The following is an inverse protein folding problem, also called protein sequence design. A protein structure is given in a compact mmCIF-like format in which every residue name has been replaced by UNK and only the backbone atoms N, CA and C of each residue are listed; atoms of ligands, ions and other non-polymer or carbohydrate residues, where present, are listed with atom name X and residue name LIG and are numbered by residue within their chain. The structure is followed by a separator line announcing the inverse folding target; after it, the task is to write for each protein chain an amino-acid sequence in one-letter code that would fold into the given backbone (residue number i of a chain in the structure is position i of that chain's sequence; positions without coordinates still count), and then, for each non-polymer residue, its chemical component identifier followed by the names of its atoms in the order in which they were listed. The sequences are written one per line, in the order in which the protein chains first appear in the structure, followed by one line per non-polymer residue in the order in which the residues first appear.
data_IF_640988099001
#
_entry.id   IF_640988099001
#
_cell.length_a   1.000
_cell.length_b   1.000
_cell.length_c   1.000
_cell.angle_alpha   90.00
_cell.angle_beta   90.00
_cell.angle_gamma   90.00
#
_symmetry.space_group_name_H-M   'P 1'
#
loop_
_entity.id
_entity.type
_entity.pdbx_description
1 polymer ?
#
# COMPACT_ATOMS: atom_id res chain seq x y z
N UNK A 1 3.93 -6.56 6.43
CA UNK A 1 4.02 -5.77 5.26
C UNK A 1 5.00 -6.74 4.23
N UNK A 2 5.33 -7.47 5.17
CA UNK A 2 6.24 -8.57 4.17
C UNK A 2 5.71 -8.86 2.95
N UNK A 3 4.42 -9.65 3.07
CA UNK A 3 3.97 -10.03 1.29
C UNK A 3 3.26 -8.90 0.88
N UNK A 4 2.92 -8.09 1.51
CA UNK A 4 2.40 -6.66 0.28
C UNK A 4 4.15 -5.99 -0.69
N UNK A 5 4.96 -6.40 0.33
CA UNK A 5 6.28 -5.58 -0.14
C UNK A 5 6.73 -6.85 -1.32
N UNK A 6 6.35 -8.17 -0.96
CA UNK A 6 7.12 -8.76 -1.76
C UNK A 6 6.73 -9.07 -3.17
N UNK A 7 5.15 -8.90 -3.11
CA UNK A 7 3.84 -8.91 -3.82
C UNK A 7 4.06 -7.76 -5.04
N UNK A 8 4.32 -6.50 -4.15
CA UNK A 8 4.91 -5.34 -5.34
C UNK A 8 5.76 -5.67 -5.99
N UNK A 9 7.46 -6.07 -5.31
CA UNK A 9 8.29 -6.32 -5.86
C UNK A 9 8.38 -7.47 -6.77
N UNK A 10 7.73 -8.23 -7.62
CA UNK A 10 7.35 -9.37 -8.08
C UNK A 10 6.03 -8.82 -9.47
N UNK A 11 5.76 -7.09 -8.87
CA UNK A 11 4.82 -7.13 -9.91
C UNK A 11 5.43 -5.60 -11.02
N UNK A 12 4.60 -5.42 -11.84
CA UNK A 12 5.05 -4.93 -13.30
C UNK A 12 5.48 -3.43 -12.31
N UNK A 13 5.00 -2.83 -11.29
CA UNK A 13 5.19 -1.44 -10.77
C UNK A 13 6.48 -0.95 -9.90
N UNK A 14 7.27 -2.50 -9.53
CA UNK A 14 8.06 -2.13 -8.97
C UNK A 14 9.57 -1.52 -9.56
N UNK A 15 9.41 -1.61 -10.64
CA UNK A 15 10.53 -1.04 -11.42
C UNK A 15 10.26 0.70 -11.79
N UNK A 16 9.16 0.74 -11.36
CA UNK A 16 8.87 2.31 -11.85
C UNK A 16 8.06 3.52 -11.06
N UNK A 17 7.60 2.45 -9.86
CA UNK A 17 7.03 3.08 -9.01
C UNK A 17 7.21 2.36 -7.59
N UNK A 18 7.38 3.29 -6.80
CA UNK A 18 7.44 2.78 -5.02
C UNK A 18 6.31 2.91 -4.11
N UNK A 19 5.77 2.24 -3.18
CA UNK A 19 4.38 2.00 -2.36
C UNK A 19 4.05 3.28 -2.41
N UNK A 20 4.48 4.77 -2.01
CA UNK A 20 4.02 5.92 -1.69
C UNK A 20 3.29 6.39 -3.57
N UNK A 21 3.84 6.06 -4.34
CA UNK A 21 3.43 6.34 -5.80
C UNK A 21 2.41 5.78 -5.73
N UNK A 22 1.40 4.72 -5.34
CA UNK A 22 0.25 4.19 -5.41
C UNK A 22 -0.11 5.10 -4.04
N UNK A 23 0.01 4.98 -2.41
CA UNK A 23 -0.76 4.39 -1.45
C UNK A 23 -0.58 6.09 -0.65
N UNK A 24 -0.12 7.44 -1.56
CA UNK A 24 0.18 8.38 -0.37
C UNK A 24 -0.38 9.45 -1.71
N UNK A 25 -1.39 10.30 -1.25
CA UNK A 25 -1.60 11.76 -2.62
C UNK A 25 -0.60 12.44 -2.93
N UNK A 26 -0.79 13.01 -4.16
CA UNK A 26 0.40 14.01 -4.57
C UNK A 26 -0.52 14.92 -5.23
N UNK A 27 -1.31 15.47 -4.92
CA UNK A 27 -1.71 16.76 -5.10
C UNK A 27 -1.07 17.92 -4.94
N UNK A 28 -0.66 18.07 -3.76
CA UNK A 28 0.04 18.77 -3.07
C UNK A 28 1.02 18.06 -2.38
N UNK A 29 2.16 19.07 -1.46
CA UNK A 29 2.78 18.79 -0.51
C UNK A 29 2.32 18.41 0.86
N UNK A 30 1.17 19.40 1.39
CA UNK A 30 0.28 19.11 2.50
C UNK A 30 -0.56 18.08 2.83
N UNK A 31 -1.34 17.79 1.52
CA UNK A 31 -2.43 16.31 1.34
C UNK A 31 -1.08 15.34 1.47
N UNK A 32 -0.34 15.17 0.86
CA UNK A 32 0.85 14.40 0.65
C UNK A 32 1.47 13.90 2.57
N UNK A 33 1.57 14.88 3.27
CA UNK A 33 2.31 14.72 4.68
C UNK A 33 1.16 14.66 5.69
N UNK A 34 -0.10 15.42 5.51
CA UNK A 34 -0.98 14.73 6.33
C UNK A 34 -1.48 13.79 6.26
N UNK A 35 -2.04 12.95 5.22
CA UNK A 35 -2.62 11.62 5.06
C UNK A 35 -1.23 10.95 5.34
N UNK A 36 0.35 10.66 4.71
CA UNK A 36 0.63 10.15 5.73
C UNK A 36 1.30 9.86 7.06
N UNK A 37 0.82 10.86 7.28
CA UNK A 37 1.12 11.62 9.09
C UNK A 37 -0.54 10.62 9.92
N UNK A 38 -1.62 10.55 9.17
CA UNK A 38 -2.80 9.94 9.59
C UNK A 38 -2.87 8.32 9.38
N UNK A 39 -2.44 7.88 8.40
CA UNK A 39 -2.12 6.74 7.93
C UNK A 39 -0.89 5.76 8.95
N UNK A 40 0.50 6.48 9.16
CA UNK A 40 1.49 6.46 9.52
C UNK A 40 0.75 5.76 11.39
N UNK A 41 0.19 6.98 11.51
CA UNK A 41 -0.58 6.80 13.23
C UNK A 41 -1.32 5.46 13.56
N UNK A 42 -2.17 5.29 12.16
CA UNK A 42 -3.00 3.99 12.30
C UNK A 42 -2.64 2.38 12.33
N UNK A 43 -1.15 2.73 11.40
CA UNK A 43 -0.06 1.80 11.01
C UNK A 43 0.40 1.51 12.76
N UNK A 44 1.13 2.34 13.48
CA UNK A 44 1.47 2.56 14.81
C UNK A 44 0.32 2.03 15.59
N UNK A 45 -0.81 2.62 15.86
CA UNK A 45 -1.50 1.81 16.25
C UNK A 45 -1.94 -0.12 16.48
N UNK A 46 -2.06 0.36 15.46
CA UNK A 46 -2.45 -1.58 14.69
C UNK A 46 -1.44 -2.29 14.99
N UNK A 47 -0.09 -1.75 14.86
CA UNK A 47 1.08 -2.90 15.06
C UNK A 47 1.20 -2.70 16.50
N UNK A 48 1.37 -1.69 17.58
CA UNK A 48 1.31 -1.83 18.64
C UNK A 48 0.32 -2.92 19.51
N UNK A 49 -0.82 -2.49 18.74
CA UNK A 49 -2.01 -3.56 19.55
C UNK A 49 -2.09 -5.00 18.67
N UNK A 50 -0.85 -5.07 18.10
CA UNK A 50 -1.38 -6.85 17.59
C UNK A 50 -2.55 -6.74 16.72
N UNK A 51 -3.20 -5.87 16.21
CA UNK A 51 -4.42 -6.06 16.13
C UNK A 51 -4.95 -6.00 14.28
N UNK A 52 -3.86 -6.09 13.15
CA UNK A 52 -3.73 -6.45 11.76
C UNK A 52 -4.56 -7.72 11.55
N UNK A 53 -5.36 -7.62 10.56
CA UNK A 53 -6.31 -8.53 10.50
C UNK A 53 -5.25 -9.12 9.05
N UNK A 54 -5.69 -10.53 9.36
CA UNK A 54 -5.26 -11.44 8.21
C UNK A 54 -5.57 -10.96 6.71
N UNK A 55 -6.77 -10.84 6.40
CA UNK A 55 -6.40 -10.27 5.05
C UNK A 55 -6.98 -8.12 5.33
N UNK A 56 -5.50 -8.00 5.08
CA UNK A 56 -5.68 -6.50 5.36
C UNK A 56 -6.46 -5.98 4.11
N UNK A 57 -7.47 -5.00 4.12
CA UNK A 57 -7.91 -4.34 2.77
C UNK A 57 -7.64 -2.67 3.02
N UNK A 58 -7.60 -1.92 1.98
CA UNK A 58 -7.57 -0.57 2.23
C UNK A 58 -8.94 -0.14 2.72
N UNK A 59 -8.54 0.99 3.07
CA UNK A 59 -9.93 1.88 3.95
C UNK A 59 -10.53 3.00 2.45
N UNK A 60 -11.41 3.40 2.67
CA UNK A 60 -12.12 3.74 1.48
C UNK A 60 -11.13 5.13 0.99
N UNK A 61 -10.66 5.99 2.37
CA UNK A 61 -10.11 6.89 1.60
C UNK A 61 -8.75 6.62 1.04
N UNK A 62 -7.96 5.41 1.56
CA UNK A 62 -6.95 4.77 0.39
C UNK A 62 -7.13 4.28 -0.64
N UNK A 63 -8.10 3.56 -0.79
CA UNK A 63 -8.55 3.24 -2.26
C UNK A 63 -9.26 4.76 -2.79
N UNK A 64 -9.06 5.53 -2.20
CA UNK A 64 -9.51 6.97 -3.20
C UNK A 64 -8.07 7.44 -3.91
N UNK A 65 -7.36 7.60 -3.01
CA UNK A 65 -5.84 7.94 -3.35
C UNK A 65 -5.70 6.98 -4.51
N UNK A 66 -5.27 5.91 -4.56
CA UNK A 66 -4.76 4.28 -5.14
C UNK A 66 -5.62 4.54 -6.33
N UNK A 67 -6.51 5.22 -6.41
CA UNK A 67 -7.25 5.07 -7.61
C UNK A 67 -7.24 6.49 -8.71
N UNK A 68 -7.13 7.64 -7.65
CA UNK A 68 -6.12 9.27 -8.67
C UNK A 68 -5.03 8.71 -9.12
N UNK A 69 -3.96 7.72 -8.07
CA UNK A 69 -2.95 7.64 -8.49
C UNK A 69 -2.75 6.88 -9.95
N UNK A 70 -3.55 5.76 -9.79
CA UNK A 70 -3.96 4.99 -11.26
C UNK A 70 -3.97 5.45 -12.23
N UNK A 71 -5.09 6.79 -11.79
CA UNK A 71 -5.62 7.26 -13.00
C UNK A 71 -4.47 8.50 -13.61
N UNK A 72 -3.81 9.51 -12.35
CA UNK A 72 -2.86 10.28 -13.07
C UNK A 72 -1.69 9.99 -13.79
N UNK A 73 -0.98 8.46 -13.66
CA UNK A 73 -0.29 7.69 -14.03
C UNK A 73 -0.46 7.20 -15.29
N UNK A 74 -1.90 6.75 -15.51
CA UNK A 74 -2.46 6.19 -16.86
C UNK A 74 -3.28 7.54 -17.53
N UNK A 75 -2.98 8.75 -17.30
CA UNK A 75 -3.97 10.08 -17.86
C UNK A 75 -4.15 9.93 -19.46
N UNK A 76 -2.64 9.30 -20.40
CA UNK A 76 -2.26 9.45 -21.49
C UNK A 76 -3.49 7.83 -21.98
N UNK A 77 -2.89 6.80 -21.13
CA UNK A 77 -3.96 5.42 -21.69
C UNK A 77 -5.45 5.98 -21.68
N UNK A 78 -6.26 6.27 -20.60
CA UNK A 78 -7.44 6.68 -20.41
C UNK A 78 -7.88 7.30 -21.38
N UNK A 79 -6.98 8.65 -21.45
CA UNK A 79 -7.66 9.91 -22.51
C UNK A 79 -7.37 9.62 -23.84
N UNK A 80 -6.38 9.12 -24.38
CA UNK A 80 -6.06 8.96 -26.01
C UNK A 80 -6.09 7.85 -26.41
N UNK A 81 -5.69 7.00 -25.88
CA UNK A 81 -5.84 5.81 -26.32
C UNK A 81 -7.60 4.53 -26.21
N UNK A 82 -7.51 4.36 -24.70
CA UNK A 82 -8.92 3.85 -24.35
C UNK A 82 -9.83 4.27 -24.35
N UNK A 83 -9.80 5.96 -24.05
CA UNK A 83 -11.21 6.55 -23.78
C UNK A 83 -11.89 6.53 -22.92
N UNK A 84 -11.50 5.67 -21.88
CA UNK A 84 -12.48 5.61 -20.64
C UNK A 84 -13.15 6.28 -20.33
N UNK A 85 -13.06 7.64 -20.36
CA UNK A 85 -13.00 8.54 -19.74
C UNK A 85 -12.32 8.33 -18.02
N UNK A 86 -12.65 9.95 -17.04
CA UNK A 86 -11.98 9.81 -15.95
C UNK A 86 -13.20 9.19 -14.62
N UNK A 87 -13.25 7.82 -14.71
CA UNK A 87 -14.38 7.31 -13.40
C UNK A 87 -13.30 7.33 -12.41
N UNK A 88 -13.56 8.33 -11.49
CA UNK A 88 -12.97 7.95 -10.02
C UNK A 88 -13.21 6.62 -9.07
N UNK A 89 -12.54 6.94 -7.63
CA UNK A 89 -13.49 5.58 -6.91
C UNK A 89 -14.83 6.17 -6.58
N UNK A 90 -14.66 7.55 -6.33
CA UNK A 90 -17.00 7.50 -5.85
C UNK A 90 -17.82 7.01 -7.15
N UNK A 91 -17.43 7.54 -8.53
CA UNK A 91 -18.17 7.32 -9.16
C UNK A 91 -18.64 5.64 -9.28
N UNK A 92 -17.23 4.87 -8.77
CA UNK A 92 -17.15 3.31 -8.82
C UNK A 92 -18.17 2.98 -8.34
N UNK A 93 -18.32 3.71 -6.58
CA UNK A 93 -18.71 3.29 -5.43
C UNK A 93 -20.66 3.17 -5.73
N UNK A 94 -20.73 4.17 -6.22
CA UNK A 94 -22.47 4.08 -6.65
C UNK A 94 -23.08 3.39 -8.44
N UNK A 95 -21.80 2.84 -8.79
CA UNK A 95 -22.38 1.92 -10.11
C UNK A 95 -22.31 2.75 -11.65
N UNK A 96 -21.35 3.90 -11.24
CA UNK A 96 -21.24 4.64 -12.47
C UNK A 96 -19.92 4.32 -13.32
N UNK A 97 -19.20 2.89 -12.66
CA UNK A 97 -18.00 2.66 -13.38
C UNK A 97 -17.61 1.43 -12.22
N UNK A 98 -16.19 0.93 -12.50
CA UNK A 98 -15.40 0.23 -12.13
C UNK A 98 -14.44 1.27 -11.54
N UNK A 99 -13.40 0.21 -10.61
CA UNK A 99 -12.43 0.59 -10.16
C UNK A 99 -11.35 0.20 -10.55
N UNK A 100 -9.98 0.90 -11.12
CA UNK A 100 -9.57 -0.31 -12.07
C UNK A 100 -8.76 -1.20 -11.75
N UNK A 101 -8.68 -1.71 -10.30
CA UNK A 101 -8.37 -3.12 -9.75
C UNK A 101 -9.58 -3.87 -10.16
N UNK A 102 -11.15 -3.51 -10.42
CA UNK A 102 -12.30 -4.60 -10.83
C UNK A 102 -11.70 -5.33 -12.03
N UNK A 103 -11.11 -4.94 -12.86
CA UNK A 103 -10.34 -5.46 -14.16
C UNK A 103 -9.02 -6.37 -13.80
N UNK A 104 -8.06 -4.97 -13.26
CA UNK A 104 -6.92 -5.19 -13.10
C UNK A 104 -6.29 -5.69 -11.82
N UNK A 105 -6.89 -7.36 -10.91
CA UNK A 105 -6.94 -7.56 -9.99
C UNK A 105 -5.62 -8.16 -9.25
N UNK A 106 -4.80 -8.42 -10.41
CA UNK A 106 -3.66 -8.61 -9.92
C UNK A 106 -2.18 -7.28 -9.56
N UNK A 107 -2.83 -6.01 -9.82
CA UNK A 107 -1.96 -5.23 -9.75
C UNK A 107 -2.22 -4.74 -7.97
N UNK A 108 -3.15 -5.00 -7.27
CA UNK A 108 -3.39 -4.89 -5.22
C UNK A 108 -2.49 -6.15 -5.38
N UNK A 109 -1.48 -6.02 -5.13
CA UNK A 109 -0.32 -7.33 -4.59
C UNK A 109 -0.86 -8.51 -4.93
N UNK A 110 -0.94 -8.87 -5.78
CA UNK A 110 -1.60 -10.41 -6.46
C UNK A 110 -3.17 -10.42 -6.49
N UNK A 111 -3.97 -9.75 -6.00
CA UNK A 111 -5.40 -9.58 -5.55
C UNK A 111 -5.60 -9.59 -4.07
N UNK A 112 -6.45 -10.61 -3.31
CA UNK A 112 -6.93 -10.62 -2.20
C UNK A 112 -5.88 -11.75 -1.15
N UNK A 113 -4.52 -10.40 -1.07
CA UNK A 113 -3.37 -11.18 -0.22
C UNK A 113 -3.57 -11.09 0.80
N UNK A 114 -2.81 -11.55 1.93
CA UNK A 114 -3.35 -12.06 3.24
C UNK A 114 -1.64 -12.00 3.71
N UNK A 115 -1.99 -11.79 5.36
CA UNK A 115 -0.07 -12.16 5.89
C UNK A 115 0.52 -12.80 5.67
N UNK A 116 -0.36 -14.36 5.57
CA UNK A 116 -0.09 -15.60 4.84
C UNK A 116 0.11 -15.56 3.31
N UNK A 117 -0.28 -14.79 2.90
CA UNK A 117 -0.41 -15.31 1.33
C UNK A 117 1.20 -15.53 0.58
N UNK A 118 2.25 -15.03 0.97
CA UNK A 118 3.93 -15.31 0.63
C UNK A 118 4.71 -16.16 2.34
N UNK A 119 4.30 -17.02 2.33
CA UNK A 119 5.11 -17.46 3.07
C UNK A 119 6.95 -17.90 3.05
N UNK A 120 7.66 -17.66 4.33
CA UNK A 120 8.77 -17.41 3.63
C UNK A 120 9.23 -16.29 2.53
N UNK A 121 8.86 -15.47 2.33
CA UNK A 121 9.03 -14.20 1.90
C UNK A 121 10.56 -13.77 2.05
N UNK A 122 11.56 -13.81 1.29
CA UNK A 122 12.84 -13.21 1.92
C UNK A 122 12.55 -11.68 1.27
N UNK A 123 12.76 -10.13 2.01
CA UNK A 123 12.34 -9.31 1.96
C UNK A 123 13.35 -8.46 2.92
N UNK A 124 13.90 -7.16 2.27
CA UNK A 124 14.77 -6.45 3.22
C UNK A 124 14.00 -6.00 4.47
N UNK A 125 14.62 -6.46 5.68
CA UNK A 125 13.55 -6.08 6.74
C UNK A 125 14.20 -4.56 7.20
N UNK A 126 13.71 -3.69 7.56
CA UNK A 126 14.73 -2.61 8.22
C UNK A 126 15.63 -3.07 9.71
N UNK A 127 16.31 -2.40 9.74
CA UNK A 127 17.55 -2.30 11.14
C UNK A 127 16.39 -2.20 12.28
N UNK A 128 17.21 -3.69 13.66
CA UNK A 128 16.25 -3.35 14.36
C UNK A 128 16.25 -2.08 15.10
N UNK A 129 14.77 -1.65 15.80
CA UNK A 129 14.27 -0.57 16.23
C UNK A 129 15.19 -0.21 17.69
N UNK A 130 15.57 -1.71 18.64
CA UNK A 130 16.20 -1.46 19.37
C UNK A 130 17.43 -0.83 19.65
N UNK A 131 18.07 0.14 20.47
CA UNK A 131 18.95 0.38 20.68
C UNK A 131 19.96 -0.89 20.67
N UNK A 132 21.55 -0.98 20.38
CA UNK A 132 22.69 -1.70 20.82
C UNK A 132 22.38 -1.97 22.34
N UNK A 133 22.77 -1.19 23.06
CA UNK A 133 22.85 -1.58 24.96
C UNK A 133 21.83 -1.81 25.41
N UNK A 134 20.24 -1.64 24.71
CA UNK A 134 19.71 -2.25 25.14
C UNK A 134 19.24 -3.75 24.92
N UNK A 135 19.70 -4.33 23.65
CA UNK A 135 19.59 -5.87 22.77
C UNK A 135 21.20 -6.16 23.92
N UNK A 136 21.83 -5.59 23.90
CA UNK A 136 23.31 -6.03 24.56
C UNK A 136 23.02 -6.76 26.24
N UNK A 137 21.67 -6.12 27.00
CA UNK A 137 21.36 -6.10 28.06
C UNK A 137 20.69 -7.72 28.17
N UNK A 138 19.83 -7.30 27.02
CA UNK A 138 18.27 -8.55 26.70
C UNK A 138 19.31 -9.84 26.97
N UNK A 139 20.18 -9.71 25.61
CA UNK A 139 21.10 -11.00 25.41
C UNK A 139 21.93 -11.70 26.52
N UNK A 140 22.38 -10.58 27.48
CA UNK A 140 23.81 -11.37 28.54
C UNK A 140 22.57 -11.63 29.60
N UNK A 141 21.49 -11.75 30.04
CA UNK A 141 20.37 -11.96 30.86
C UNK A 141 20.06 -13.45 30.52
N UNK A 142 20.27 -14.21 29.57
CA UNK A 142 20.20 -15.20 29.03
C UNK A 142 21.90 -16.01 28.65
N UNK A 143 22.41 -15.86 29.68
CA UNK A 143 23.58 -16.40 30.15
C UNK A 143 23.67 -16.49 31.60
#
# INVERSE_FOLDING_TARGET
MTPYYATWFHSSHARNATCNDCHVPHENAVKKWTFKGMDGMKHVAAFLTKSEPQVIQAHEASSEVIMNNCIRCHTQLNTEFVKTGKIDYMMSQVGEGKACWDCHRDVPHGGKNSLSGTPGAIVPLPESPVPEWLRKMVNQKDK
#
